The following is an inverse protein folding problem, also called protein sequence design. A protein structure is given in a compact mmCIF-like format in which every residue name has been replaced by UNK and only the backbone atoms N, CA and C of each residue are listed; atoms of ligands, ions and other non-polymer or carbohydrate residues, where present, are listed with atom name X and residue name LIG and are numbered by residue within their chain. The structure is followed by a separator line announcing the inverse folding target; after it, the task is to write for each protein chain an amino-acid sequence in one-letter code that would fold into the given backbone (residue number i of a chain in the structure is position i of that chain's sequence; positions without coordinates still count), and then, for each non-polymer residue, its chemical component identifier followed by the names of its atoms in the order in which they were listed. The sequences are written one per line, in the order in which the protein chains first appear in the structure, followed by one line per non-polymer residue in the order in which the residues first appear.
data_IF_695175824460
#
_entry.id   IF_695175824460
#
_cell.length_a   1.000
_cell.length_b   1.000
_cell.length_c   1.000
_cell.angle_alpha   90.00
_cell.angle_beta   90.00
_cell.angle_gamma   90.00
#
_symmetry.space_group_name_H-M   'P 1'
#
loop_
_entity.id
_entity.type
_entity.pdbx_description
1 polymer ?
#
# COMPACT_ATOMS: atom_id res chain seq x y z
N UNK A 1 -27.88 -56.53 -52.35
CA UNK A 1 -27.80 -54.98 -52.67
C UNK A 1 -27.93 -54.19 -51.59
N UNK A 2 -26.96 -53.85 -50.43
CA UNK A 2 -26.49 -53.06 -49.41
C UNK A 2 -25.98 -51.69 -49.68
N UNK A 3 -27.30 -50.71 -50.14
CA UNK A 3 -26.83 -49.31 -50.48
C UNK A 3 -27.51 -48.59 -50.20
N UNK A 4 -27.10 -47.25 -49.50
CA UNK A 4 -27.90 -46.05 -48.87
C UNK A 4 -27.79 -45.77 -47.35
N UNK A 5 -26.44 -45.14 -47.52
CA UNK A 5 -26.21 -43.98 -47.12
C UNK A 5 -26.87 -43.45 -46.09
N UNK A 6 -26.34 -43.36 -44.70
CA UNK A 6 -26.86 -42.53 -42.98
C UNK A 6 -25.80 -41.55 -43.74
N UNK A 7 -26.00 -40.85 -45.23
CA UNK A 7 -25.32 -39.35 -44.88
C UNK A 7 -26.40 -38.52 -44.67
N UNK A 8 -26.18 -37.89 -43.47
CA UNK A 8 -27.05 -36.74 -42.45
C UNK A 8 -27.04 -35.85 -43.62
N UNK A 9 -27.98 -35.47 -43.87
CA UNK A 9 -28.74 -33.97 -44.86
C UNK A 9 -27.52 -33.26 -44.88
N UNK A 10 -26.70 -33.10 -45.52
CA UNK A 10 -25.72 -31.49 -46.09
C UNK A 10 -27.21 -30.42 -45.87
N UNK A 11 -27.39 -30.18 -44.26
CA UNK A 11 -28.76 -28.95 -44.17
C UNK A 11 -28.97 -28.71 -42.64
N UNK A 12 -28.76 -29.74 -41.80
CA UNK A 12 -29.07 -29.03 -40.75
C UNK A 12 -28.42 -28.45 -39.52
N UNK A 13 -27.59 -27.23 -40.13
CA UNK A 13 -27.20 -26.41 -39.82
C UNK A 13 -27.45 -25.90 -38.20
N UNK A 14 -28.73 -25.50 -37.97
CA UNK A 14 -29.89 -25.33 -36.89
C UNK A 14 -29.73 -26.15 -35.92
N UNK A 15 -30.00 -27.49 -36.03
CA UNK A 15 -29.23 -28.41 -35.09
C UNK A 15 -28.23 -28.19 -34.39
N UNK A 16 -27.15 -28.26 -35.53
CA UNK A 16 -25.87 -27.93 -35.29
C UNK A 16 -25.42 -26.86 -34.21
N UNK A 17 -26.16 -25.77 -35.20
CA UNK A 17 -25.43 -24.21 -34.34
C UNK A 17 -25.98 -24.43 -32.93
N UNK A 18 -27.41 -25.31 -32.98
CA UNK A 18 -27.86 -25.16 -31.33
C UNK A 18 -27.75 -26.14 -30.40
N UNK A 19 -27.13 -27.73 -30.56
CA UNK A 19 -26.16 -28.25 -30.02
C UNK A 19 -24.71 -27.41 -29.60
N UNK A 20 -24.36 -27.04 -30.63
CA UNK A 20 -22.45 -26.22 -30.34
C UNK A 20 -23.20 -24.61 -29.22
N UNK A 21 -24.10 -24.30 -29.54
CA UNK A 21 -24.89 -22.89 -28.54
C UNK A 21 -24.97 -23.70 -27.30
N UNK A 22 -25.42 -24.72 -27.09
CA UNK A 22 -25.47 -25.35 -25.48
C UNK A 22 -24.80 -26.07 -25.15
N UNK A 23 -23.34 -26.62 -26.08
CA UNK A 23 -22.63 -27.45 -25.20
C UNK A 23 -20.92 -26.07 -25.48
N UNK A 24 -21.07 -24.94 -25.73
CA UNK A 24 -20.41 -24.43 -25.87
C UNK A 24 -19.95 -23.45 -24.78
N UNK A 25 -18.51 -23.93 -23.71
CA UNK A 25 -18.62 -23.02 -22.64
C UNK A 25 -17.95 -21.62 -23.12
N UNK A 26 -18.61 -20.73 -22.27
CA UNK A 26 -17.97 -19.03 -22.69
C UNK A 26 -17.01 -19.35 -21.86
N UNK A 27 -16.57 -19.83 -20.93
CA UNK A 27 -15.72 -19.96 -19.48
C UNK A 27 -15.30 -21.06 -19.31
N UNK A 28 -14.05 -21.90 -19.80
CA UNK A 28 -13.75 -23.45 -19.47
C UNK A 28 -13.21 -23.20 -18.26
N UNK A 29 -13.73 -24.26 -17.35
CA UNK A 29 -13.20 -24.30 -15.57
C UNK A 29 -12.43 -25.64 -15.97
N UNK A 30 -11.08 -24.91 -15.33
CA UNK A 30 -10.20 -25.99 -14.98
C UNK A 30 -10.07 -26.71 -13.42
N UNK A 31 -9.56 -27.50 -13.17
CA UNK A 31 -9.65 -28.68 -11.61
C UNK A 31 -9.16 -27.70 -11.11
N UNK A 32 -8.72 -27.97 -9.83
CA UNK A 32 -7.49 -27.55 -8.69
C UNK A 32 -5.94 -27.99 -9.15
N UNK A 33 -4.98 -27.82 -9.32
CA UNK A 33 -3.96 -27.96 -9.82
C UNK A 33 -3.58 -28.50 -10.93
N UNK A 34 -4.73 -28.26 -11.72
CA UNK A 34 -4.28 -28.36 -13.53
C UNK A 34 -3.27 -26.81 -13.99
N UNK A 35 -2.69 -27.42 -14.91
CA UNK A 35 -1.50 -26.32 -15.45
C UNK A 35 -2.27 -25.38 -16.50
N UNK A 36 -1.90 -23.82 -16.76
CA UNK A 36 -2.79 -23.32 -16.90
C UNK A 36 -2.41 -23.64 -18.60
N UNK A 37 -3.49 -23.19 -19.68
CA UNK A 37 -3.34 -23.94 -21.11
C UNK A 37 -2.09 -22.76 -21.95
N UNK A 38 -1.32 -23.11 -22.27
CA UNK A 38 -0.03 -22.59 -22.42
C UNK A 38 -0.39 -22.00 -23.91
N UNK A 39 -1.62 -22.04 -24.68
CA UNK A 39 -2.38 -20.75 -25.35
C UNK A 39 -3.44 -20.54 -25.49
N UNK A 40 -3.62 -19.21 -25.85
CA UNK A 40 -5.43 -18.84 -26.15
C UNK A 40 -6.21 -19.99 -25.92
N UNK A 41 -7.23 -19.86 -25.37
CA UNK A 41 -8.44 -20.95 -25.53
C UNK A 41 -9.80 -20.46 -24.93
N UNK A 42 -9.29 -18.42 -24.76
CA UNK A 42 -10.55 -17.44 -24.29
C UNK A 42 -10.41 -17.66 -22.92
N UNK A 43 -11.68 -16.99 -22.66
CA UNK A 43 -11.54 -16.77 -20.94
C UNK A 43 -11.61 -18.20 -20.26
N UNK A 44 -11.07 -18.31 -19.09
CA UNK A 44 -10.87 -19.72 -18.02
C UNK A 44 -11.22 -19.15 -16.61
N UNK A 45 -11.88 -20.22 -16.01
CA UNK A 45 -11.82 -20.18 -14.26
C UNK A 45 -11.24 -21.11 -14.38
N UNK A 46 -10.16 -20.88 -12.85
CA UNK A 46 -9.27 -21.63 -12.30
C UNK A 46 -9.40 -21.64 -10.20
N UNK A 47 -9.98 -22.75 -9.74
CA UNK A 47 -10.27 -22.55 -8.51
C UNK A 47 -8.92 -22.06 -7.70
N UNK A 48 -7.59 -22.39 -7.81
CA UNK A 48 -6.81 -22.13 -7.06
C UNK A 48 -6.25 -20.19 -7.66
N UNK A 49 -7.21 -19.59 -8.49
CA UNK A 49 -6.95 -18.36 -8.82
C UNK A 49 -8.83 -18.27 -8.78
N UNK A 50 -9.49 -17.74 -7.93
CA UNK A 50 -10.85 -17.65 -7.83
C UNK A 50 -11.30 -16.54 -8.46
N UNK A 51 -10.86 -16.51 -9.79
CA UNK A 51 -11.16 -15.00 -10.81
C UNK A 51 -11.33 -15.76 -12.09
N UNK A 52 -11.74 -14.91 -13.16
CA UNK A 52 -12.06 -14.75 -14.38
C UNK A 52 -10.57 -14.90 -14.91
N UNK A 53 -9.71 -15.68 -15.53
CA UNK A 53 -8.62 -15.70 -16.77
C UNK A 53 -8.53 -15.17 -17.88
N UNK A 54 -7.59 -14.64 -18.42
CA UNK A 54 -7.64 -14.44 -19.45
C UNK A 54 -6.44 -14.50 -20.47
N UNK A 55 -6.11 -14.77 -21.57
CA UNK A 55 -4.97 -14.51 -22.28
C UNK A 55 -4.42 -12.89 -22.04
N UNK A 56 -3.27 -12.70 -21.63
CA UNK A 56 -2.35 -11.63 -21.50
C UNK A 56 -1.07 -11.50 -21.84
N UNK A 57 -0.35 -10.34 -22.36
CA UNK A 57 0.81 -10.14 -22.83
C UNK A 57 1.41 -9.22 -22.28
N UNK A 58 2.76 -9.27 -21.69
CA UNK A 58 3.24 -8.44 -20.86
C UNK A 58 4.40 -8.34 -21.39
N UNK A 59 5.14 -7.63 -22.60
CA UNK A 59 6.02 -7.66 -23.19
C UNK A 59 6.33 -8.92 -23.98
N UNK A 60 7.51 -9.58 -23.44
CA UNK A 60 8.24 -10.64 -24.63
C UNK A 60 6.86 -12.01 -23.37
N UNK A 61 6.28 -11.86 -22.33
CA UNK A 61 5.73 -12.77 -21.79
C UNK A 61 4.05 -12.74 -22.33
N UNK A 62 3.82 -13.91 -22.26
CA UNK A 62 1.99 -14.69 -23.10
C UNK A 62 1.63 -15.91 -22.19
N UNK A 63 0.79 -15.66 -21.78
CA UNK A 63 -0.29 -16.39 -20.47
C UNK A 63 -1.31 -15.92 -20.06
N UNK A 64 -2.09 -16.83 -18.86
CA UNK A 64 -2.91 -16.77 -18.19
C UNK A 64 -3.13 -15.58 -17.17
N UNK A 65 -3.73 -14.40 -16.91
CA UNK A 65 -3.59 -14.01 -15.90
C UNK A 65 -5.14 -13.03 -15.57
N UNK A 66 -5.22 -12.95 -14.51
CA UNK A 66 -6.42 -12.29 -14.36
C UNK A 66 -6.01 -10.68 -14.52
N UNK A 67 -7.19 -10.10 -15.15
CA UNK A 67 -7.15 -8.50 -15.29
C UNK A 67 -7.32 -7.81 -14.20
N UNK A 68 -6.59 -8.14 -13.10
CA UNK A 68 -6.93 -7.43 -11.59
C UNK A 68 -5.08 -7.79 -11.47
N UNK A 69 -4.45 -7.83 -12.43
CA UNK A 69 -3.03 -8.80 -11.76
C UNK A 69 -2.04 -7.41 -11.55
N UNK A 70 -1.34 -7.49 -10.47
CA UNK A 70 -0.36 -6.22 -10.14
C UNK A 70 -1.76 -5.22 -9.20
N UNK A 71 -3.06 -5.36 -9.25
CA UNK A 71 -4.03 -4.40 -8.20
C UNK A 71 -3.93 -4.85 -6.68
N UNK A 72 -4.10 -3.97 -5.80
CA UNK A 72 -4.14 -4.44 -4.23
C UNK A 72 -5.33 -4.63 -3.73
N UNK A 73 -5.71 -5.56 -2.87
CA UNK A 73 -7.01 -5.92 -2.03
C UNK A 73 -7.07 -5.48 -0.82
N UNK A 74 -7.47 -4.77 0.00
CA UNK A 74 -7.60 -4.82 1.43
C UNK A 74 -8.92 -5.56 1.53
N UNK A 75 -8.26 -6.15 2.54
CA UNK A 75 -9.05 -7.36 2.95
C UNK A 75 -9.62 -6.86 4.65
N UNK A 76 -10.57 -7.95 4.72
CA UNK A 76 -10.90 -8.49 6.37
C UNK A 76 -10.67 -9.86 7.24
N UNK A 77 -9.99 -10.36 6.28
CA UNK A 77 -10.12 -11.79 6.81
C UNK A 77 -7.87 -11.92 7.05
N UNK A 78 -7.82 -12.74 7.89
CA UNK A 78 -6.20 -12.51 8.23
C UNK A 78 -5.69 -13.87 8.05
N UNK A 79 -6.22 -14.80 7.66
CA UNK A 79 -5.92 -15.76 6.25
C UNK A 79 -5.70 -15.02 4.69
N UNK A 80 -4.41 -16.07 3.91
CA UNK A 80 -4.43 -15.66 2.67
C UNK A 80 -5.12 -16.09 1.68
N UNK A 81 -6.08 -15.29 0.92
CA UNK A 81 -6.54 -15.67 -0.22
C UNK A 81 -5.75 -16.35 -1.24
N UNK A 82 -6.42 -17.32 -1.80
CA UNK A 82 -6.00 -17.67 -3.39
C UNK A 82 -5.70 -16.77 -4.48
N UNK A 83 -4.44 -16.71 -5.11
CA UNK A 83 -4.38 -16.17 -6.23
C UNK A 83 -3.87 -14.31 -5.86
N UNK A 84 -3.61 -14.23 -4.62
CA UNK A 84 -2.94 -13.48 -3.86
C UNK A 84 -2.26 -13.55 -2.94
N UNK A 85 -0.95 -12.55 -3.11
CA UNK A 85 0.38 -13.13 -2.44
C UNK A 85 0.31 -11.44 -1.15
N UNK A 86 1.00 -12.10 0.03
CA UNK A 86 1.26 -10.46 0.98
C UNK A 86 1.81 -9.82 0.33
N UNK A 87 1.71 -8.66 0.63
CA UNK A 87 3.24 -7.55 0.18
C UNK A 87 4.32 -7.57 1.19
N UNK A 88 5.75 -7.34 1.06
CA UNK A 88 6.86 -7.48 1.30
C UNK A 88 7.79 -8.86 1.33
N UNK A 89 6.81 -9.88 0.26
CA UNK A 89 7.41 -10.85 0.08
C UNK A 89 8.87 -10.64 -0.16
N UNK A 90 9.81 -11.23 0.33
CA UNK A 90 11.28 -11.16 -0.23
C UNK A 90 11.75 -12.31 -1.61
N UNK A 91 11.31 -13.48 -1.31
CA UNK A 91 11.43 -14.98 -2.26
C UNK A 91 10.41 -15.66 -2.80
N UNK A 92 9.81 -14.73 -3.83
CA UNK A 92 8.25 -15.10 -4.39
C UNK A 92 9.31 -15.48 -6.18
N UNK A 93 8.52 -16.94 -6.57
CA UNK A 93 9.39 -17.59 -7.89
C UNK A 93 9.15 -16.91 -8.80
N UNK A 94 9.63 -16.32 -9.77
CA UNK A 94 9.22 -16.04 -10.66
C UNK A 94 9.08 -16.86 -12.05
N UNK A 95 9.00 -18.07 -11.90
CA UNK A 95 8.39 -19.06 -12.85
C UNK A 95 6.67 -19.31 -12.28
N UNK A 96 6.62 -19.59 -10.70
CA UNK A 96 5.13 -19.51 -10.11
C UNK A 96 4.73 -18.31 -10.82
N UNK A 97 4.98 -17.25 -10.13
CA UNK A 97 4.27 -15.82 -10.56
C UNK A 97 4.80 -14.96 -11.56
N UNK A 98 5.19 -15.60 -12.62
CA UNK A 98 5.33 -15.15 -14.10
C UNK A 98 4.59 -14.36 -14.69
N UNK A 99 3.42 -14.14 -14.42
CA UNK A 99 2.33 -13.00 -14.79
C UNK A 99 2.57 -11.91 -14.19
N UNK A 100 2.72 -12.30 -12.86
CA UNK A 100 2.93 -10.59 -11.55
C UNK A 100 4.29 -10.01 -12.36
N UNK A 101 5.49 -10.94 -12.72
CA UNK A 101 6.90 -10.69 -12.60
C UNK A 101 7.09 -9.83 -14.08
N UNK A 102 6.26 -10.46 -15.08
CA UNK A 102 6.46 -9.75 -16.42
C UNK A 102 5.28 -8.40 -16.10
N UNK A 103 4.26 -8.63 -15.49
CA UNK A 103 3.11 -7.28 -15.53
C UNK A 103 4.16 -6.33 -14.70
N UNK A 104 5.08 -6.52 -13.58
CA UNK A 104 5.73 -5.65 -13.24
C UNK A 104 6.60 -4.77 -14.19
N UNK A 105 7.27 -5.73 -15.17
CA UNK A 105 8.63 -5.16 -15.72
C UNK A 105 7.77 -4.47 -16.86
N UNK A 106 6.62 -4.86 -17.48
CA UNK A 106 6.02 -3.98 -18.42
C UNK A 106 5.80 -2.70 -18.00
N UNK A 107 5.49 -2.65 -16.38
CA UNK A 107 4.99 -1.07 -16.06
C UNK A 107 6.47 -0.25 -15.23
N UNK A 108 7.43 -0.92 -15.99
CA UNK A 108 8.60 0.03 -15.55
C UNK A 108 8.74 -0.25 -13.70
N UNK A 109 8.05 -1.31 -13.21
CA UNK A 109 8.51 -1.62 -11.24
C UNK A 109 9.32 -1.76 -10.92
N UNK A 110 10.40 -2.64 -11.78
CA UNK A 110 11.61 -3.67 -11.38
C UNK A 110 12.95 -3.06 -11.40
N UNK A 111 13.57 -2.59 -10.46
CA UNK A 111 14.59 -2.21 -10.08
C UNK A 111 15.76 -2.88 -9.23
N UNK A 112 17.03 -2.71 -9.35
CA UNK A 112 17.67 -3.60 -9.02
C UNK A 112 17.56 -3.75 -7.24
N UNK A 113 18.04 -4.82 -7.17
CA UNK A 113 17.90 -5.13 -5.12
C UNK A 113 18.25 -4.20 -4.63
N UNK A 114 19.63 -3.42 -5.03
CA UNK A 114 20.21 -2.43 -4.16
C UNK A 114 19.21 -1.17 -4.04
N UNK A 115 18.75 -0.89 -5.08
CA UNK A 115 17.55 0.23 -5.04
C UNK A 115 15.87 -0.17 -4.63
N UNK A 116 15.96 -1.19 -4.13
CA UNK A 116 14.48 -1.26 -3.13
C UNK A 116 14.75 -1.13 -1.88
N UNK A 117 13.49 -0.43 -2.16
CA UNK A 117 13.40 0.53 -0.36
C UNK A 117 11.92 -0.13 -0.19
N UNK A 118 11.42 -0.56 0.88
CA UNK A 118 9.84 -0.61 1.85
C UNK A 118 9.44 0.98 1.37
N UNK A 119 8.13 0.65 1.38
CA UNK A 119 7.31 2.20 1.41
C UNK A 119 7.32 2.64 -0.70
N UNK A 120 8.01 1.69 -1.67
CA UNK A 120 7.50 2.44 -2.91
C UNK A 120 7.03 0.90 -3.73
N UNK A 121 6.37 1.50 -4.44
CA UNK A 121 5.84 0.64 -5.39
C UNK A 121 6.79 -0.14 -6.52
N UNK A 122 7.80 -0.47 -5.67
CA UNK A 122 8.78 -1.22 -6.03
C UNK A 122 8.88 -2.84 -6.25
N UNK A 123 9.04 -3.67 -7.23
CA UNK A 123 9.54 -5.00 -7.61
C UNK A 123 11.19 -5.32 -7.77
N UNK A 124 11.65 -5.64 -6.96
CA UNK A 124 13.38 -6.29 -7.30
C UNK A 124 13.64 -7.70 -7.52
N UNK A 125 14.84 -7.48 -8.92
CA UNK A 125 15.38 -8.82 -8.99
C UNK A 125 16.08 -9.22 -8.13
N UNK A 126 16.52 -10.84 -7.27
CA UNK A 126 17.13 -10.69 -6.06
C UNK A 126 18.52 -11.86 -6.94
N UNK A 127 18.43 -12.20 -8.16
CA UNK A 127 19.43 -12.68 -8.83
C UNK A 127 19.29 -14.23 -9.18
N UNK A 128 18.73 -14.88 -8.14
CA UNK A 128 18.37 -16.03 -7.92
C UNK A 128 17.24 -16.82 -8.63
N UNK A 129 16.46 -15.92 -9.59
CA UNK A 129 15.15 -16.75 -9.74
C UNK A 129 14.06 -16.25 -9.15
N UNK A 130 14.01 -15.24 -7.69
CA UNK A 130 13.25 -14.89 -7.28
C UNK A 130 13.11 -13.50 -7.39
N UNK A 131 11.74 -12.97 -6.79
CA UNK A 131 11.86 -11.32 -6.68
C UNK A 131 11.19 -10.95 -5.49
N UNK A 132 11.75 -10.04 -5.05
CA UNK A 132 10.84 -8.86 -4.18
C UNK A 132 9.76 -8.17 -4.65
N UNK A 133 8.09 -8.30 -3.73
CA UNK A 133 7.38 -7.56 -3.55
C UNK A 133 7.20 -6.50 -3.07
N UNK A 134 6.37 -5.04 -3.49
CA UNK A 134 6.43 -4.29 -3.13
C UNK A 134 6.10 -4.08 -1.12
N UNK A 135 7.12 -3.77 -0.44
CA UNK A 135 6.35 -3.66 0.93
C UNK A 135 5.73 -2.04 1.42
N UNK A 136 4.00 -2.16 1.32
CA UNK A 136 3.41 -1.17 2.07
C UNK A 136 2.94 -1.25 3.52
N UNK A 137 3.35 -2.63 4.32
CA UNK A 137 3.29 -2.56 5.58
C UNK A 137 3.12 -1.40 6.57
N UNK A 138 2.30 -0.90 7.11
CA UNK A 138 2.47 0.23 7.95
C UNK A 138 2.28 1.24 7.49
N UNK A 139 1.75 1.53 5.78
CA UNK A 139 1.76 2.95 5.22
C UNK A 139 -0.19 3.02 5.17
N UNK A 140 -0.15 4.20 5.07
CA UNK A 140 -1.53 5.01 4.21
C UNK A 140 -1.49 5.13 2.80
N UNK A 141 -2.60 4.81 2.38
CA UNK A 141 -2.35 5.23 1.07
C UNK A 141 -2.99 6.32 0.66
N UNK A 142 -2.01 6.78 -0.10
CA UNK A 142 -3.09 8.84 -0.73
C UNK A 142 -3.21 8.56 -2.25
N UNK A 143 -4.32 9.53 -2.95
CA UNK A 143 -4.94 8.88 -3.89
C UNK A 143 -3.56 10.13 -5.05
N UNK A 144 -3.55 9.16 -6.26
CA UNK A 144 -2.74 9.62 -7.33
C UNK A 144 -3.20 9.64 -8.68
N UNK A 145 -3.70 10.46 -9.32
CA UNK A 145 -2.55 11.62 -9.59
C UNK A 145 -2.74 12.64 -8.18
N UNK A 146 -1.90 13.35 -7.85
CA UNK A 146 -2.31 14.61 -6.26
C UNK A 146 -2.89 15.43 -6.80
N UNK A 147 -3.31 16.00 -7.74
CA UNK A 147 -3.99 17.50 -8.46
C UNK A 147 -3.19 18.16 -7.66
N UNK A 148 -4.12 19.46 -7.17
CA UNK A 148 -3.94 20.75 -6.55
C UNK A 148 -3.83 20.47 -4.84
N UNK A 149 -3.44 19.40 -4.60
CA UNK A 149 -3.20 19.20 -3.04
C UNK A 149 -2.21 18.31 -2.63
N UNK A 150 -1.28 18.01 -3.69
CA UNK A 150 0.08 16.87 -3.52
C UNK A 150 0.43 17.25 -5.10
N UNK A 151 1.08 18.60 -5.29
CA UNK A 151 1.66 18.07 -6.72
C UNK A 151 2.32 17.88 -7.21
N UNK A 152 3.15 17.54 -8.24
CA UNK A 152 4.49 16.14 -8.39
C UNK A 152 4.45 15.40 -8.21
N UNK A 153 3.47 14.48 -7.34
CA UNK A 153 3.77 13.23 -6.51
C UNK A 153 4.24 12.24 -7.13
N UNK A 154 5.33 11.33 -7.47
CA UNK A 154 5.16 10.16 -7.88
C UNK A 154 4.65 9.20 -7.49
N UNK A 155 4.01 8.46 -8.91
CA UNK A 155 3.27 7.48 -8.37
C UNK A 155 4.43 6.13 -7.49
N UNK A 156 3.58 5.64 -6.91
CA UNK A 156 4.11 5.14 -6.07
C UNK A 156 5.62 5.66 -5.45
N UNK A 157 5.69 6.46 -4.49
CA UNK A 157 6.31 7.37 -4.19
C UNK A 157 6.23 7.46 -2.61
N UNK A 158 6.80 6.88 -1.18
CA UNK A 158 7.16 7.23 -0.24
C UNK A 158 6.75 8.44 0.26
N UNK A 159 6.32 8.68 1.17
CA UNK A 159 6.17 10.20 1.82
C UNK A 159 6.41 9.96 3.44
N UNK A 160 7.59 10.72 4.07
CA UNK A 160 7.37 10.98 5.57
C UNK A 160 6.27 11.43 6.19
N UNK A 161 6.22 11.26 7.64
CA UNK A 161 5.12 11.81 8.01
C UNK A 161 5.28 13.40 8.29
N UNK A 162 4.06 14.26 8.45
CA UNK A 162 4.29 15.60 8.62
C UNK A 162 3.49 15.87 9.22
N UNK A 163 3.29 16.81 10.32
CA UNK A 163 2.17 17.51 11.01
C UNK A 163 2.40 19.24 10.61
N UNK A 164 1.44 19.54 11.42
CA UNK A 164 1.25 21.03 10.74
C UNK A 164 1.71 21.93 11.57
N UNK A 165 2.30 23.35 11.56
CA UNK A 165 2.88 24.03 12.30
C UNK A 165 2.47 24.20 13.92
N UNK A 166 3.35 23.75 14.33
CA UNK A 166 2.89 24.24 16.61
C UNK A 166 3.80 25.28 17.08
N UNK A 167 3.12 25.82 17.21
CA UNK A 167 3.61 27.31 17.46
C UNK A 167 2.91 28.03 18.54
N UNK A 168 4.01 29.03 19.31
CA UNK A 168 3.83 29.36 20.79
C UNK A 168 4.75 30.34 21.06
N UNK A 169 4.23 31.39 21.72
CA UNK A 169 5.33 32.56 22.08
C UNK A 169 5.93 32.79 23.84
N UNK A 170 6.62 33.01 24.00
CA UNK A 170 7.41 32.68 25.37
C UNK A 170 7.80 34.33 25.64
N UNK A 171 7.77 34.82 27.00
CA UNK A 171 8.36 36.29 27.69
C UNK A 171 8.83 36.32 28.36
N UNK A 172 10.04 36.35 28.68
CA UNK A 172 10.82 36.29 30.19
C UNK A 172 10.87 38.30 30.00
N UNK A 173 10.82 38.23 31.43
CA UNK A 173 10.87 39.87 31.78
C UNK A 173 10.50 40.24 33.19
N UNK A 174 10.97 41.57 33.62
CA UNK A 174 10.80 41.85 35.11
C UNK A 174 8.89 42.65 35.41
N UNK A 175 8.18 41.72 35.87
CA UNK A 175 6.87 42.46 36.58
C UNK A 175 6.72 43.61 37.81
N UNK A 176 7.10 44.63 37.48
CA UNK A 176 7.09 45.59 38.74
C UNK A 176 8.71 45.87 38.92
N UNK A 177 9.35 45.41 38.43
CA UNK A 177 10.88 45.41 38.62
C UNK A 177 10.92 44.27 40.00
N UNK A 178 10.60 43.14 39.58
CA UNK A 178 10.57 41.90 40.32
C UNK A 178 12.01 41.31 39.36
N UNK A 179 12.97 41.33 41.11
CA UNK A 179 14.15 40.28 40.54
C UNK A 179 13.50 39.08 41.44
N UNK A 180 13.91 38.05 41.00
CA UNK A 180 14.69 37.39 39.58
C UNK A 180 13.57 37.95 38.65
N UNK A 181 13.93 37.39 36.90
CA UNK A 181 13.81 37.60 35.91
C UNK A 181 12.91 36.17 35.71
N UNK A 182 10.99 36.31 34.88
CA UNK A 182 10.59 35.13 35.39
C UNK A 182 9.76 35.24 34.21
N UNK A 183 9.38 34.19 33.83
CA UNK A 183 8.34 34.23 32.37
C UNK A 183 7.53 34.86 32.61
N UNK A 184 7.04 35.80 31.95
CA UNK A 184 5.91 36.65 31.99
C UNK A 184 4.71 36.28 30.72
N UNK A 185 5.21 35.82 29.84
CA UNK A 185 4.00 35.12 29.24
C UNK A 185 4.29 33.62 28.52
N UNK A 186 3.43 32.63 28.51
CA UNK A 186 3.45 32.00 27.99
C UNK A 186 1.76 31.35 26.93
N UNK A 187 2.22 31.05 25.61
CA UNK A 187 0.71 30.36 25.08
C UNK A 187 1.41 29.58 23.97
N UNK A 188 0.10 28.93 23.39
CA UNK A 188 -0.07 28.00 22.70
C UNK A 188 0.58 26.85 22.98
N UNK A 189 1.81 26.02 22.12
CA UNK A 189 2.24 24.85 22.82
C UNK A 189 3.41 25.18 24.06
N UNK A 190 3.02 26.45 24.35
CA UNK A 190 4.47 26.82 25.52
C UNK A 190 3.71 27.21 26.93
N UNK A 191 3.85 26.61 28.33
CA UNK A 191 3.38 27.16 29.46
C UNK A 191 4.29 27.24 31.12
N UNK A 192 3.94 28.20 31.54
CA UNK A 192 4.70 28.19 32.87
C UNK A 192 4.59 27.50 33.57
N UNK A 193 5.58 27.06 34.13
CA UNK A 193 6.07 26.27 36.30
C UNK A 193 6.76 27.28 36.93
N UNK A 194 5.69 27.78 37.70
CA UNK A 194 6.34 28.16 39.34
C UNK A 194 7.50 27.12 39.51
N UNK A 195 8.62 28.07 40.13
CA UNK A 195 9.76 27.14 40.97
C UNK A 195 10.03 28.22 42.04
N UNK A 196 10.68 27.28 43.22
CA UNK A 196 11.33 28.19 44.41
C UNK A 196 12.55 27.75 43.86
N UNK A 197 13.40 29.27 43.83
CA UNK A 197 15.01 29.28 43.83
C UNK A 197 15.27 30.38 44.08
N UNK A 198 16.53 30.35 44.92
CA UNK A 198 17.47 31.49 45.83
C UNK A 198 18.03 31.83 44.69
N UNK A 199 18.17 33.23 44.87
CA UNK A 199 18.76 33.82 43.87
C UNK A 199 19.67 34.57 44.61
N UNK A 200 20.80 34.90 44.12
CA UNK A 200 22.01 35.81 44.36
C UNK A 200 21.63 37.03 43.99
N UNK A 201 21.61 38.47 44.53
CA UNK A 201 21.50 39.80 43.65
C UNK A 201 22.66 40.42 44.50
N UNK A 202 23.12 41.62 43.86
CA UNK A 202 24.18 42.22 43.97
C UNK A 202 24.11 43.20 45.20
N UNK A 203 22.69 42.76 45.80
CA UNK A 203 22.27 43.52 46.86
C UNK A 203 21.51 43.14 48.05
N UNK A 204 22.33 41.73 48.30
CA UNK A 204 21.34 40.72 49.19
C UNK A 204 20.80 39.50 48.67
N UNK A 205 20.49 38.38 48.32
CA UNK A 205 20.05 37.55 47.69
C UNK A 205 18.65 36.85 48.82
N UNK A 206 17.99 36.18 47.98
CA UNK A 206 16.58 35.95 48.41
C UNK A 206 15.92 34.60 47.96
N UNK A 207 15.08 34.45 48.15
CA UNK A 207 14.78 32.96 48.15
C UNK A 207 12.91 33.20 47.49
N UNK A 208 12.61 33.26 46.23
CA UNK A 208 11.82 33.51 45.18
C UNK A 208 10.79 32.54 44.80
N UNK A 209 9.32 32.52 44.52
CA UNK A 209 8.44 31.06 43.97
C UNK A 209 7.99 32.34 42.75
N UNK A 210 8.41 31.20 41.59
CA UNK A 210 8.04 33.04 40.11
C UNK A 210 7.91 31.99 39.23
N UNK A 211 7.17 32.29 38.06
CA UNK A 211 7.27 31.43 36.41
C UNK A 211 8.34 31.10 36.01
N UNK A 212 9.72 30.21 36.48
CA UNK A 212 10.82 29.97 35.89
C UNK A 212 10.94 29.69 34.49
N UNK A 213 10.28 28.72 34.24
CA UNK A 213 10.04 27.45 33.35
C UNK A 213 9.07 28.05 32.24
N UNK A 214 9.50 28.04 31.35
CA UNK A 214 8.43 27.70 29.96
C UNK A 214 8.58 26.49 29.12
N UNK A 215 7.64 25.52 29.76
CA UNK A 215 7.62 23.75 29.45
C UNK A 215 7.04 24.38 27.80
N UNK A 216 7.56 23.25 26.71
CA UNK A 216 6.92 23.36 25.83
C UNK A 216 5.99 22.10 25.58
N UNK A 217 5.02 21.48 25.92
CA UNK A 217 4.22 20.98 25.52
C UNK A 217 3.23 20.77 24.70
N UNK A 218 3.50 20.10 23.34
CA UNK A 218 2.52 19.44 22.40
C UNK A 218 1.25 19.11 22.53
N UNK A 219 1.49 18.57 23.94
CA UNK A 219 -0.02 18.17 24.29
C UNK A 219 -1.14 19.29 24.41
N UNK A 220 -0.80 20.17 24.77
CA UNK A 220 -1.18 21.33 24.87
C UNK A 220 -2.32 21.67 23.67
N UNK A 221 -1.86 21.43 21.99
CA UNK A 221 -2.48 21.87 20.71
C UNK A 221 -3.46 20.66 19.99
N UNK A 222 -2.22 19.48 20.31
CA UNK A 222 -2.28 17.69 19.61
C UNK A 222 -2.37 16.70 20.33
N UNK A 223 -3.30 15.97 20.58
CA UNK A 223 -2.69 14.56 20.87
C UNK A 223 -1.17 14.06 20.87
N UNK A 224 -0.65 13.49 21.63
CA UNK A 224 0.73 12.70 21.72
C UNK A 224 1.04 11.64 21.59
N UNK A 225 1.76 11.01 20.70
CA UNK A 225 1.84 9.44 20.92
C UNK A 225 3.37 9.56 20.20
N UNK A 226 3.90 8.25 20.44
CA UNK A 226 5.46 7.79 19.60
C UNK A 226 5.53 7.91 18.64
N UNK A 227 4.37 8.18 17.52
CA UNK A 227 4.33 8.37 16.13
C UNK A 227 2.66 8.84 16.11
N UNK A 228 2.74 10.39 14.88
CA UNK A 228 1.37 11.03 14.58
C UNK A 228 0.71 10.06 13.90
N UNK A 229 -0.35 9.96 14.04
CA UNK A 229 -1.56 9.09 13.47
C UNK A 229 -2.76 9.13 13.72
N UNK A 230 -3.82 9.50 12.62
CA UNK A 230 -4.81 9.60 12.92
C UNK A 230 -5.11 8.21 13.48
N UNK A 231 -6.82 8.12 13.79
CA UNK A 231 -7.74 6.65 14.18
C UNK A 231 -7.87 6.32 13.28
N UNK A 232 -7.30 4.86 13.40
CA UNK A 232 -7.07 3.67 12.62
C UNK A 232 -7.11 2.90 12.89
N UNK A 233 -7.72 1.27 12.16
CA UNK A 233 -7.66 -0.32 12.53
C UNK A 233 -6.78 -0.74 11.03
N UNK A 234 -6.20 -1.50 11.50
CA UNK A 234 -5.50 -2.31 10.26
C UNK A 234 -6.31 -3.34 9.97
N UNK A 235 -5.94 -3.28 8.44
CA UNK A 235 -6.52 -4.26 7.62
C UNK A 235 -5.23 -5.29 6.88
N UNK A 236 -5.53 -6.57 6.69
CA UNK A 236 -4.35 -7.06 5.28
C UNK A 236 -4.55 -6.42 4.21
N UNK A 237 -3.71 -6.36 3.11
CA UNK A 237 -2.97 -5.37 1.67
C UNK A 237 -2.24 -6.51 1.27
N UNK A 238 -3.17 -7.33 0.37
CA UNK A 238 -2.90 -8.28 -0.58
C UNK A 238 -2.45 -7.43 -2.16
N UNK A 239 -1.29 -8.46 -3.00
CA UNK A 239 -0.93 -8.32 -4.20
C UNK A 239 -1.67 -9.24 -4.96
N UNK A 240 -2.54 -8.99 -6.17
CA UNK A 240 -3.20 -9.75 -6.80
C UNK A 240 -1.63 -10.30 -7.89
N UNK A 241 -1.51 -11.82 -7.51
CA UNK A 241 -0.73 -12.49 -8.29
C UNK A 241 -0.46 -13.37 -9.64
N UNK A 242 -1.81 -13.63 -10.24
CA UNK A 242 -2.39 -14.48 -10.97
C UNK A 242 -3.44 -13.90 -11.80
#
# INVERSE_FOLDING_TARGET
MGTGADQVARGDHLHDARYYLSTKKFIECLESGDPLPGSDAGPIFHPDYPDILTWQTFGAWSGYATTRIGSYLWDSADWWRPGYVQTGVTNLSMTTYAALWHWALSRGRVVALGSWAAGYLLFADNGDGTFRTPNLQGLFPRVWPGGVYDPGRGLGSLQGDAIRNIHGSIAFGELFGANPLMCTLANGAFNTTATTAYFAGGNGGGTYTRNMYANLNAANQVPTAGENRPVNTSLPLYLCAE
#
